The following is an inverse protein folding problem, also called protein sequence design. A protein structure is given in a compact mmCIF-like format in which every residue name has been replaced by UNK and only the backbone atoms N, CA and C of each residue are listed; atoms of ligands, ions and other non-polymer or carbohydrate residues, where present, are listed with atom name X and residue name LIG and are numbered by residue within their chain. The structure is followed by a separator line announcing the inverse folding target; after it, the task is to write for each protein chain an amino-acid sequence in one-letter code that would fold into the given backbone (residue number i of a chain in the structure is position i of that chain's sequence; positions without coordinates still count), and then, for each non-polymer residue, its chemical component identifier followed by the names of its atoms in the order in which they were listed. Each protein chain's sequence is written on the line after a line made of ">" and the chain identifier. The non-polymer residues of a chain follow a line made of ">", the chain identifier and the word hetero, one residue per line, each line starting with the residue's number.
data_IF_490775310531
#
_entry.id   IF_490775310531
#
_cell.length_a   1.000
_cell.length_b   1.000
_cell.length_c   1.000
_cell.angle_alpha   90.00
_cell.angle_beta   90.00
_cell.angle_gamma   90.00
#
_symmetry.space_group_name_H-M   'P 1'
#
loop_
_entity.id
_entity.type
_entity.pdbx_description
1 polymer ?
#
# COMPACT_ATOMS: atom_id res chain seq x y z
N UNK A 1 -10.03 19.79 28.19
CA UNK A 1 -11.20 19.21 27.56
C UNK A 1 -9.92 18.75 26.61
N UNK A 2 -9.04 18.77 25.24
CA UNK A 2 -8.46 18.19 24.32
C UNK A 2 -8.28 16.89 24.94
N UNK A 3 -7.24 16.86 25.87
CA UNK A 3 -7.29 15.17 25.97
C UNK A 3 -8.26 14.28 26.31
N UNK A 4 -9.32 14.50 26.94
CA UNK A 4 -10.50 14.12 27.05
C UNK A 4 -11.15 13.53 25.99
N UNK A 5 -11.15 14.31 24.46
CA UNK A 5 -11.98 14.36 23.60
C UNK A 5 -10.97 13.29 22.65
N UNK A 6 -9.56 12.96 22.67
CA UNK A 6 -8.97 12.35 22.04
C UNK A 6 -8.65 11.14 22.79
N UNK A 7 -8.98 10.81 23.94
CA UNK A 7 -9.30 9.78 24.54
C UNK A 7 -10.41 8.95 24.55
N UNK A 8 -11.70 9.75 24.31
CA UNK A 8 -13.03 9.23 23.97
C UNK A 8 -13.34 8.98 22.67
N UNK A 9 -12.61 9.58 21.71
CA UNK A 9 -12.68 8.91 20.54
C UNK A 9 -11.59 7.86 19.92
N UNK A 10 -10.42 7.97 20.90
CA UNK A 10 -9.53 6.34 20.37
C UNK A 10 -10.35 4.88 21.66
N UNK A 11 -11.35 5.93 22.43
CA UNK A 11 -12.20 4.63 22.83
C UNK A 11 -13.33 4.45 21.61
N UNK A 12 -13.81 5.27 21.15
CA UNK A 12 -14.80 5.30 20.17
C UNK A 12 -14.90 4.43 19.08
N UNK A 13 -13.15 4.81 18.67
CA UNK A 13 -13.17 3.94 17.63
C UNK A 13 -12.32 2.61 17.71
N UNK A 14 -11.89 2.36 19.24
CA UNK A 14 -11.32 0.87 19.68
C UNK A 14 -12.75 0.33 19.59
N UNK A 15 -13.76 0.84 20.52
CA UNK A 15 -15.30 -0.11 20.79
C UNK A 15 -15.53 -0.31 19.53
N UNK A 16 -15.94 0.83 18.35
CA UNK A 16 -16.51 0.77 17.07
C UNK A 16 -15.93 -0.40 16.37
N UNK A 17 -14.41 -0.57 16.54
CA UNK A 17 -13.68 -1.85 15.68
C UNK A 17 -13.70 -2.96 16.24
N UNK A 18 -13.68 -3.01 17.80
CA UNK A 18 -14.50 -4.07 18.65
C UNK A 18 -15.64 -4.78 18.19
N UNK A 19 -16.71 -4.02 18.09
CA UNK A 19 -17.79 -4.55 18.46
C UNK A 19 -17.88 -4.98 16.77
N UNK A 20 -17.85 -4.21 15.49
CA UNK A 20 -17.73 -4.87 14.09
C UNK A 20 -16.68 -5.85 13.73
N UNK A 21 -15.69 -6.20 14.87
CA UNK A 21 -15.07 -7.31 14.70
C UNK A 21 -15.77 -8.77 15.56
N UNK A 22 -16.92 -8.51 16.66
CA UNK A 22 -17.31 -9.26 17.16
C UNK A 22 -18.04 -9.96 16.48
N UNK A 23 -19.31 -8.81 15.70
CA UNK A 23 -20.50 -9.16 15.05
C UNK A 23 -19.40 -10.00 13.54
N UNK A 24 -18.49 -9.25 13.03
CA UNK A 24 -18.03 -10.53 12.07
C UNK A 24 -17.67 -11.71 12.22
N UNK A 25 -17.14 -12.21 13.36
CA UNK A 25 -16.66 -13.16 14.15
C UNK A 25 -17.90 -14.16 14.06
N UNK A 26 -18.78 -13.72 14.64
CA UNK A 26 -20.27 -14.46 14.66
C UNK A 26 -20.87 -14.97 13.46
N UNK A 27 -20.67 -14.31 12.75
CA UNK A 27 -21.33 -14.50 11.23
C UNK A 27 -20.57 -14.98 10.85
N UNK A 28 -19.77 -15.24 10.89
CA UNK A 28 -18.06 -16.16 10.27
C UNK A 28 -18.15 -17.65 10.55
N UNK A 29 -18.36 -17.84 11.74
CA UNK A 29 -18.21 -18.90 12.62
C UNK A 29 -19.83 -19.38 12.17
N UNK A 30 -20.68 -18.02 12.13
CA UNK A 30 -22.51 -19.20 11.35
C UNK A 30 -22.36 -19.79 10.37
N UNK A 31 -21.52 -19.07 9.49
CA UNK A 31 -21.73 -19.38 7.74
C UNK A 31 -20.91 -20.57 8.21
N UNK A 32 -19.67 -20.42 8.25
CA UNK A 32 -18.61 -22.15 8.63
C UNK A 32 -19.35 -23.47 8.90
N UNK A 33 -20.38 -23.45 10.14
CA UNK A 33 -21.43 -23.83 10.72
C UNK A 33 -22.48 -24.50 9.36
N UNK A 34 -23.12 -23.62 8.73
CA UNK A 34 -23.85 -24.03 7.85
C UNK A 34 -23.07 -24.61 6.45
N UNK A 35 -22.16 -24.18 5.97
CA UNK A 35 -21.60 -24.60 5.35
C UNK A 35 -20.92 -26.15 5.35
N UNK A 36 -20.85 -26.31 6.69
CA UNK A 36 -20.05 -27.52 7.15
C UNK A 36 -21.45 -28.22 6.98
N UNK A 37 -22.26 -27.72 7.55
CA UNK A 37 -23.71 -28.83 7.34
C UNK A 37 -24.09 -29.06 6.49
N UNK A 38 -23.79 -28.25 5.02
CA UNK A 38 -24.70 -28.41 3.67
C UNK A 38 -23.33 -29.46 2.85
N UNK A 39 -22.20 -29.26 3.35
CA UNK A 39 -21.12 -30.32 2.61
C UNK A 39 -21.58 -32.07 3.37
N UNK A 40 -21.96 -31.97 4.51
CA UNK A 40 -22.32 -33.20 4.84
C UNK A 40 -23.31 -33.79 4.39
N UNK A 41 -24.31 -32.72 4.30
CA UNK A 41 -25.97 -33.42 3.50
C UNK A 41 -25.59 -33.40 1.98
N UNK A 42 -24.87 -33.27 1.67
CA UNK A 42 -24.54 -32.86 -0.24
C UNK A 42 -24.08 -34.02 -1.01
N UNK A 43 -23.54 -35.06 -0.37
CA UNK A 43 -22.58 -36.37 -0.98
C UNK A 43 -22.05 -36.19 -2.40
N UNK A 44 -21.43 -34.78 -2.98
CA UNK A 44 -21.18 -35.20 -4.38
C UNK A 44 -20.32 -33.80 -4.97
N UNK A 45 -20.08 -33.52 -6.08
CA UNK A 45 -19.30 -33.20 -6.55
C UNK A 45 -19.54 -31.12 -6.32
N UNK A 46 -18.60 -30.38 -5.79
CA UNK A 46 -18.81 -29.27 -5.57
C UNK A 46 -18.37 -28.19 -6.90
N UNK A 47 -19.67 -27.69 -7.30
CA UNK A 47 -19.24 -27.01 -8.11
C UNK A 47 -18.76 -25.54 -7.22
N UNK A 48 -17.91 -24.75 -8.09
CA UNK A 48 -16.89 -23.62 -7.15
C UNK A 48 -17.48 -22.39 -6.78
N UNK A 49 -18.30 -22.60 -5.93
CA UNK A 49 -18.94 -21.22 -5.26
C UNK A 49 -17.96 -20.36 -5.21
N UNK A 50 -18.47 -19.12 -6.04
CA UNK A 50 -17.58 -17.80 -6.06
C UNK A 50 -16.91 -17.49 -4.41
N UNK A 51 -15.63 -17.74 -3.93
CA UNK A 51 -15.39 -17.37 -2.57
C UNK A 51 -15.94 -15.69 -2.52
N UNK A 52 -16.52 -15.59 -1.51
CA UNK A 52 -17.01 -14.37 -1.10
C UNK A 52 -15.95 -13.54 -0.98
N UNK A 53 -15.07 -12.77 -1.99
CA UNK A 53 -13.86 -11.89 -1.23
C UNK A 53 -14.14 -10.76 -0.55
N UNK A 54 -15.33 -10.63 -0.01
CA UNK A 54 -15.76 -9.53 1.01
C UNK A 54 -15.79 -10.11 2.38
N UNK A 55 -16.04 -11.56 2.13
CA UNK A 55 -15.79 -12.23 3.41
C UNK A 55 -14.15 -12.02 4.27
N UNK A 56 -13.81 -12.51 2.98
CA UNK A 56 -11.86 -12.32 3.31
C UNK A 56 -11.41 -10.83 3.45
N UNK A 57 -11.95 -10.15 3.14
CA UNK A 57 -11.67 -8.75 3.25
C UNK A 57 -11.90 -7.98 4.50
N UNK A 58 -13.18 -8.58 5.35
CA UNK A 58 -13.62 -8.47 6.78
C UNK A 58 -12.29 -8.89 7.50
N UNK A 59 -12.17 -10.47 7.10
CA UNK A 59 -11.50 -11.20 8.30
C UNK A 59 -10.27 -10.69 7.88
N UNK A 60 -10.07 -10.19 7.13
CA UNK A 60 -8.09 -9.39 6.91
C UNK A 60 -8.44 -8.08 7.63
N UNK A 61 -9.35 -7.29 7.52
CA UNK A 61 -9.77 -6.01 8.67
C UNK A 61 -9.76 -6.51 9.88
N UNK A 62 -10.60 -7.32 10.20
CA UNK A 62 -10.54 -7.85 11.95
C UNK A 62 -9.15 -8.05 12.15
N UNK A 63 -8.50 -9.08 11.93
CA UNK A 63 -6.87 -9.36 11.89
C UNK A 63 -6.20 -8.44 12.23
N UNK A 64 -6.27 -7.07 10.61
CA UNK A 64 -5.69 -5.99 11.12
C UNK A 64 -5.41 -5.10 12.28
N UNK A 65 -7.23 -5.24 12.55
CA UNK A 65 -7.31 -4.28 13.63
C UNK A 65 -7.33 -4.89 15.36
N UNK A 66 -6.87 -5.93 15.41
CA UNK A 66 -6.44 -6.89 16.80
C UNK A 66 -5.23 -6.39 16.82
N UNK A 67 -4.15 -6.84 15.38
CA UNK A 67 -2.73 -6.32 15.74
C UNK A 67 -2.80 -4.97 15.79
N UNK A 68 -3.23 -4.72 15.36
CA UNK A 68 -3.06 -2.86 15.49
C UNK A 68 -3.26 -2.70 17.49
N UNK A 69 -4.54 -3.45 17.58
CA UNK A 69 -4.57 -3.31 19.09
C UNK A 69 -3.72 -3.63 19.63
N UNK A 70 -3.26 -5.15 19.56
CA UNK A 70 -2.15 -5.67 20.42
C UNK A 70 -0.76 -4.81 20.00
N UNK A 71 -0.08 -4.30 19.29
CA UNK A 71 0.83 -3.29 18.58
C UNK A 71 0.72 -2.04 19.89
N UNK A 72 -1.00 -1.42 19.64
CA UNK A 72 -1.28 -0.25 20.70
C UNK A 72 -0.45 -0.40 22.31
N UNK A 73 -1.17 -1.50 22.85
CA UNK A 73 -1.02 -1.99 24.15
C UNK A 73 0.72 -2.29 24.43
N UNK A 74 1.26 -3.14 23.70
CA UNK A 74 2.73 -3.40 23.70
C UNK A 74 3.70 -2.61 23.76
N UNK A 75 3.54 -1.56 22.99
CA UNK A 75 4.28 -0.51 22.66
C UNK A 75 3.71 0.82 23.54
N UNK A 76 2.85 1.25 24.49
CA UNK A 76 2.51 1.57 25.22
C UNK A 76 2.87 1.70 26.48
N UNK A 77 2.87 0.05 26.61
CA UNK A 77 3.69 -0.38 28.00
C UNK A 77 5.38 -1.00 27.72
N UNK A 78 5.84 -0.60 26.95
CA UNK A 78 6.95 -0.91 26.63
C UNK A 78 7.42 -2.88 26.73
N UNK A 79 6.67 -3.54 26.80
CA UNK A 79 6.83 -4.61 26.76
C UNK A 79 7.84 -5.19 25.93
N UNK A 80 8.56 -5.93 26.93
CA UNK A 80 10.07 -6.26 26.57
C UNK A 80 10.85 -5.76 25.37
N UNK A 81 10.97 -6.51 24.42
CA UNK A 81 11.83 -5.61 23.42
C UNK A 81 11.47 -5.50 22.02
N UNK A 82 9.81 -5.17 22.11
CA UNK A 82 8.88 -4.84 21.65
C UNK A 82 9.41 -3.70 20.52
N UNK A 83 9.55 -2.50 21.16
CA UNK A 83 10.10 -1.34 20.52
C UNK A 83 11.28 -1.39 19.36
N UNK A 84 12.45 -2.44 20.17
CA UNK A 84 13.83 -2.57 19.14
C UNK A 84 13.62 -3.34 17.91
N UNK A 85 12.38 -4.73 18.37
CA UNK A 85 11.84 -5.39 17.11
C UNK A 85 11.39 -4.63 15.95
N UNK A 86 10.64 -3.71 16.32
CA UNK A 86 9.34 -3.54 15.24
C UNK A 86 10.30 -2.01 14.89
N UNK A 87 10.85 -0.80 15.65
CA UNK A 87 11.16 0.16 14.37
C UNK A 87 12.88 -0.14 14.71
N UNK A 88 13.55 -1.12 14.91
CA UNK A 88 14.94 -1.42 14.62
C UNK A 88 15.17 -2.59 13.79
N UNK A 89 14.45 -3.68 13.83
CA UNK A 89 14.81 -5.42 13.46
C UNK A 89 13.70 -5.20 11.75
N UNK A 90 12.42 -5.14 12.44
CA UNK A 90 11.60 -4.93 11.51
C UNK A 90 12.07 -4.16 10.25
N UNK A 91 12.49 -2.88 10.24
CA UNK A 91 12.40 -2.05 8.90
C UNK A 91 14.11 -2.70 8.26
N UNK A 92 14.41 -3.55 8.26
CA UNK A 92 15.90 -3.93 7.80
C UNK A 92 15.12 -5.44 7.25
N UNK A 93 14.82 -6.31 7.57
CA UNK A 93 13.82 -7.58 7.52
C UNK A 93 12.87 -6.80 6.18
N UNK A 94 11.65 -5.79 6.28
CA UNK A 94 11.72 -4.83 4.86
C UNK A 94 12.01 -4.68 3.77
N UNK A 95 13.00 -3.97 4.11
CA UNK A 95 13.71 -3.64 3.37
C UNK A 95 14.47 -4.84 2.26
N UNK A 96 14.86 -6.25 3.23
CA UNK A 96 15.69 -7.52 2.92
C UNK A 96 14.79 -7.80 1.77
N UNK A 97 13.52 -8.11 2.16
CA UNK A 97 12.22 -8.78 1.75
C UNK A 97 11.92 -8.08 0.52
N UNK A 98 11.71 -6.91 0.28
CA UNK A 98 11.58 -6.29 -0.57
C UNK A 98 13.04 -6.27 -1.58
N UNK A 99 14.08 -5.94 -1.39
CA UNK A 99 14.69 -6.05 -2.37
C UNK A 99 15.11 -7.47 -3.01
N UNK A 100 14.93 -8.62 -2.34
CA UNK A 100 15.50 -10.05 -2.92
C UNK A 100 14.43 -10.63 -3.37
N UNK A 101 13.10 -10.12 -3.05
CA UNK A 101 11.65 -10.79 -3.67
C UNK A 101 11.07 -10.03 -5.04
N UNK A 102 11.88 -8.92 -5.13
CA UNK A 102 11.58 -7.77 -6.12
C UNK A 102 12.76 -8.17 -7.49
N UNK A 103 13.96 -8.40 -6.92
CA UNK A 103 14.76 -9.00 -7.61
C UNK A 103 14.59 -10.26 -8.57
N UNK A 104 13.63 -11.19 -7.80
CA UNK A 104 13.82 -12.64 -7.64
C UNK A 104 12.40 -12.54 -8.53
N UNK A 105 11.25 -12.06 -8.21
CA UNK A 105 9.97 -12.11 -9.07
C UNK A 105 10.39 -11.19 -10.35
N UNK A 106 11.11 -10.33 -10.36
CA UNK A 106 11.43 -9.55 -12.12
C UNK A 106 12.24 -10.12 -12.83
N UNK A 107 13.05 -11.31 -12.19
CA UNK A 107 14.16 -12.05 -13.05
C UNK A 107 13.06 -13.53 -13.13
N UNK A 108 12.81 -14.03 -12.25
CA UNK A 108 12.29 -15.47 -13.16
C UNK A 108 10.33 -15.31 -12.94
N UNK A 109 10.18 -14.78 -12.85
CA UNK A 109 8.74 -14.43 -13.30
C UNK A 109 8.40 -12.89 -13.83
N UNK A 110 9.11 -12.61 -14.85
CA UNK A 110 8.69 -11.24 -15.45
C UNK A 110 7.59 -10.67 -15.58
N UNK A 111 6.77 -12.29 -16.34
CA UNK A 111 5.62 -11.60 -16.85
C UNK A 111 4.22 -11.33 -15.62
N UNK A 112 4.78 -12.06 -14.45
CA UNK A 112 3.53 -11.40 -13.80
C UNK A 112 3.73 -10.39 -12.77
N UNK A 113 5.08 -9.32 -13.66
CA UNK A 113 5.89 -7.96 -12.84
C UNK A 113 3.91 -6.76 -13.79
N UNK A 114 3.18 -6.99 -12.94
CA UNK A 114 2.15 -6.00 -13.99
C UNK A 114 1.12 -5.29 -12.95
N UNK A 115 0.38 -4.46 -13.23
CA UNK A 115 -0.55 -3.96 -12.99
C UNK A 115 -1.79 -4.54 -12.44
N UNK A 116 -2.04 -5.64 -13.40
CA UNK A 116 -3.20 -6.69 -12.90
C UNK A 116 -4.72 -5.60 -13.54
N UNK A 117 -4.86 -4.86 -14.24
CA UNK A 117 -5.70 -3.71 -15.20
C UNK A 117 -7.19 -4.59 -15.08
N UNK A 118 -7.70 -4.29 -14.34
CA UNK A 118 -9.39 -4.51 -14.60
C UNK A 118 -10.19 -3.63 -15.04
N UNK A 119 -9.21 -2.92 -16.38
CA UNK A 119 -10.63 -1.53 -17.00
C UNK A 119 -11.34 -2.29 -18.03
N UNK A 120 -10.28 -3.14 -18.63
CA UNK A 120 -11.19 -3.88 -19.51
C UNK A 120 -12.75 -4.54 -19.25
N UNK A 121 -12.66 -5.28 -17.83
CA UNK A 121 -14.06 -5.53 -17.79
C UNK A 121 -14.96 -4.22 -17.30
N UNK A 122 -14.62 -3.22 -16.45
CA UNK A 122 -15.42 -2.59 -15.94
C UNK A 122 -14.74 -0.87 -16.03
N UNK A 123 -14.82 0.12 -16.74
CA UNK A 123 -13.97 1.19 -16.65
C UNK A 123 -14.89 2.40 -15.98
N UNK A 124 -16.16 2.27 -16.28
CA UNK A 124 -16.59 4.06 -15.71
C UNK A 124 -16.21 4.07 -14.43
N UNK A 125 -16.84 3.38 -13.11
CA UNK A 125 -16.62 3.34 -12.14
C UNK A 125 -15.05 3.02 -11.93
N UNK A 126 -13.84 2.50 -12.81
CA UNK A 126 -12.95 2.51 -12.02
C UNK A 126 -11.90 4.19 -12.27
N UNK A 127 -12.31 4.91 -13.66
CA UNK A 127 -12.17 6.08 -13.49
C UNK A 127 -12.14 6.92 -12.04
N UNK A 128 -13.25 7.04 -11.57
CA UNK A 128 -13.65 7.92 -10.52
C UNK A 128 -12.57 6.98 -9.19
N UNK A 129 -12.46 6.16 -9.15
CA UNK A 129 -11.63 5.42 -8.00
C UNK A 129 -10.26 5.62 -7.92
N UNK A 130 -10.11 5.24 -9.52
CA UNK A 130 -8.32 5.22 -9.98
C UNK A 130 -7.90 6.50 -9.63
N UNK A 131 -8.51 7.40 -10.03
CA UNK A 131 -7.74 8.92 -10.71
C UNK A 131 -7.23 9.71 -9.13
N UNK A 132 -8.23 9.40 -8.17
CA UNK A 132 -8.31 10.66 -7.27
C UNK A 132 -7.35 9.30 -6.07
N UNK A 133 -7.30 8.04 -6.33
CA UNK A 133 -6.32 7.58 -5.56
C UNK A 133 -5.11 7.52 -5.81
N UNK A 134 -4.93 7.53 -7.41
CA UNK A 134 -3.59 7.60 -7.45
C UNK A 134 -2.86 9.05 -7.66
N UNK A 135 -3.51 9.74 -7.73
CA UNK A 135 -2.92 11.29 -7.61
C UNK A 135 -2.71 11.70 -6.06
N UNK A 136 -3.86 11.22 -5.28
CA UNK A 136 -3.35 11.58 -3.90
C UNK A 136 -2.65 10.55 -3.23
N UNK A 137 -1.90 9.20 -3.86
CA UNK A 137 -1.14 8.51 -3.46
C UNK A 137 0.29 8.96 -3.61
N UNK A 138 0.38 9.78 -5.40
CA UNK A 138 1.54 10.18 -5.49
C UNK A 138 1.88 11.26 -4.71
N UNK A 139 1.30 12.33 -4.41
CA UNK A 139 1.33 13.68 -3.98
C UNK A 139 1.96 13.28 -2.79
N UNK A 140 1.35 12.20 -2.01
CA UNK A 140 1.62 11.79 -0.99
C UNK A 140 3.14 11.17 -0.67
N UNK A 141 3.30 10.29 -1.66
CA UNK A 141 4.41 9.77 -1.69
C UNK A 141 5.76 10.70 -1.57
N UNK A 142 5.64 11.44 -3.16
CA UNK A 142 6.70 12.11 -3.10
C UNK A 142 6.57 13.59 -1.85
N UNK A 143 6.00 13.73 -1.28
CA UNK A 143 5.65 14.77 -0.09
C UNK A 143 6.66 14.36 0.66
N UNK A 144 6.80 12.92 1.28
CA UNK A 144 7.27 12.11 2.07
C UNK A 144 8.47 12.25 2.18
N UNK A 145 8.80 11.67 0.85
CA UNK A 145 10.28 12.00 -0.01
C UNK A 145 11.41 12.95 -0.14
N UNK A 146 10.24 14.29 -0.53
CA UNK A 146 10.97 15.78 -0.13
C UNK A 146 11.13 15.66 1.27
N UNK A 147 10.35 15.54 2.20
CA UNK A 147 10.46 15.50 3.30
C UNK A 147 11.72 14.81 4.27
N UNK A 148 11.87 13.79 3.62
CA UNK A 148 13.21 12.63 4.04
C UNK A 148 14.29 12.84 3.18
N UNK A 149 14.66 13.33 2.01
CA UNK A 149 15.34 14.15 0.88
C UNK A 149 16.17 15.58 1.77
N UNK A 150 14.79 15.80 1.66
CA UNK A 150 15.49 17.75 2.01
C UNK A 150 14.69 18.00 3.11
N UNK A 151 15.12 17.87 4.78
CA UNK A 151 14.70 18.21 5.87
C UNK A 151 14.48 19.43 6.19
N UNK A 152 16.05 20.00 6.02
CA UNK A 152 16.32 21.55 6.26
C UNK A 152 15.29 22.55 5.15
N UNK A 153 15.17 22.34 3.87
CA UNK A 153 14.33 22.84 3.01
C UNK A 153 13.09 23.06 3.55
N UNK A 154 12.35 21.59 3.92
CA UNK A 154 10.80 21.58 4.17
C UNK A 154 10.90 22.79 5.86
N UNK A 155 11.65 22.53 7.02
CA UNK A 155 11.61 23.39 7.87
C UNK A 155 12.08 24.76 7.81
N UNK A 156 12.33 24.85 6.76
CA UNK A 156 12.42 26.45 6.09
C UNK A 156 11.88 26.72 5.57
N UNK A 157 10.88 25.92 4.74
CA UNK A 157 9.70 26.43 4.15
C UNK A 157 8.94 26.45 5.26
N UNK A 158 8.31 25.70 5.76
CA UNK A 158 7.56 25.41 7.23
C UNK A 158 8.03 26.21 8.25
N UNK A 159 8.95 27.23 8.54
CA UNK A 159 9.30 28.59 8.83
C UNK A 159 8.46 29.64 8.76
N UNK A 160 7.13 30.18 7.38
CA UNK A 160 6.40 30.86 7.45
C UNK A 160 5.16 30.00 7.79
N UNK A 161 4.06 30.52 8.42
CA UNK A 161 3.08 29.54 8.94
C UNK A 161 1.95 29.45 7.91
N UNK A 162 2.27 30.65 6.81
CA UNK A 162 1.40 30.76 5.65
C UNK A 162 1.62 29.17 4.93
N UNK A 163 2.59 29.47 4.55
CA UNK A 163 3.48 27.77 3.78
C UNK A 163 3.43 26.20 4.42
N UNK A 164 3.49 26.54 6.16
CA UNK A 164 3.33 25.24 6.81
C UNK A 164 1.87 24.82 6.59
N UNK A 165 0.97 25.81 6.44
CA UNK A 165 -0.98 25.31 6.37
C UNK A 165 -1.12 25.00 5.08
N UNK A 166 -0.27 25.42 4.29
CA UNK A 166 -0.81 25.25 2.49
C UNK A 166 -0.10 23.77 2.63
N UNK A 167 1.06 23.49 2.97
CA UNK A 167 1.29 22.31 2.82
C UNK A 167 0.48 21.20 3.61
N UNK A 168 0.48 21.68 4.99
CA UNK A 168 -0.17 20.49 5.94
C UNK A 168 -1.83 20.11 4.86
N UNK A 169 -2.45 21.41 4.76
CA UNK A 169 -4.01 21.23 4.08
C UNK A 169 -3.97 20.34 2.70
N UNK A 170 -3.22 20.77 1.92
CA UNK A 170 -3.11 20.10 0.84
C UNK A 170 -2.79 18.70 0.79
N UNK A 171 -1.23 18.37 1.57
CA UNK A 171 -1.21 16.78 2.15
C UNK A 171 -2.64 16.40 2.18
N UNK A 172 -3.41 16.66 3.48
CA UNK A 172 -4.29 16.39 4.07
C UNK A 172 -5.42 16.36 2.84
N UNK A 173 -6.07 16.70 2.24
CA UNK A 173 -6.54 16.95 1.00
C UNK A 173 -6.34 15.94 0.23
N UNK A 174 -5.44 15.76 -0.58
CA UNK A 174 -4.76 14.30 -0.78
C UNK A 174 -4.85 13.06 -0.62
N UNK A 175 -4.40 12.84 1.06
CA UNK A 175 -4.87 12.10 1.65
C UNK A 175 -6.13 11.58 1.96
N UNK A 176 -7.48 12.66 1.65
CA UNK A 176 -8.59 12.13 1.89
C UNK A 176 -9.16 11.46 0.33
N UNK A 177 -8.67 12.36 -0.73
CA UNK A 177 -8.43 12.07 -2.14
C UNK A 177 -7.99 10.58 -2.36
N UNK A 178 -7.02 9.99 -1.62
CA UNK A 178 -6.18 8.53 -2.07
C UNK A 178 -7.40 7.87 -1.10
N UNK A 179 -8.26 8.42 0.18
CA UNK A 179 -8.93 7.31 0.96
C UNK A 179 -9.97 7.02 -0.34
N UNK A 180 -10.33 8.52 -0.23
CA UNK A 180 -11.93 8.22 -1.20
C UNK A 180 -11.91 7.35 -2.32
N UNK A 181 -11.01 7.61 -3.15
CA UNK A 181 -10.71 6.75 -4.52
C UNK A 181 -10.50 5.44 -3.91
N UNK A 182 -9.54 5.05 -3.09
CA UNK A 182 -9.49 3.54 -2.55
C UNK A 182 -10.69 2.92 -2.12
N UNK A 183 -11.54 3.87 -0.91
CA UNK A 183 -13.29 3.19 -0.69
C UNK A 183 -13.95 3.09 -2.10
N UNK A 184 -14.16 3.58 -3.03
CA UNK A 184 -14.63 3.59 -4.52
C UNK A 184 -13.88 2.38 -5.26
N UNK A 185 -12.42 2.31 -5.05
CA UNK A 185 -12.01 0.93 -5.74
C UNK A 185 -12.54 -0.34 -4.92
N UNK A 186 -12.85 -0.58 -3.61
CA UNK A 186 -12.76 -1.92 -2.93
C UNK A 186 -14.66 -1.69 -3.21
N UNK A 187 -15.51 -0.58 -3.31
CA UNK A 187 -16.76 -0.94 -3.07
C UNK A 187 -16.94 -1.67 -4.42
N UNK A 188 -16.18 -1.35 -6.01
CA UNK A 188 -16.44 -1.41 -7.32
C UNK A 188 -15.93 -2.85 -7.33
N UNK A 189 -14.52 -3.39 -6.29
CA UNK A 189 -14.50 -4.77 -6.50
C UNK A 189 -15.10 -5.67 -5.61
N UNK A 190 -15.98 -5.40 -4.52
CA UNK A 190 -16.98 -5.81 -4.08
C UNK A 190 -18.32 -6.05 -4.40
N UNK A 191 -18.93 -5.32 -5.79
CA UNK A 191 -20.23 -5.01 -5.69
C UNK A 191 -20.21 -5.51 -7.72
N UNK A 192 -19.02 -5.76 -8.38
CA UNK A 192 -19.01 -6.10 -9.75
C UNK A 192 -18.79 -7.42 -9.93
N UNK A 193 -20.16 -8.33 -10.42
CA UNK A 193 -19.77 -9.68 -10.72
C UNK A 193 -18.47 -10.29 -11.86
N UNK A 194 -18.38 -9.43 -12.98
CA UNK A 194 -17.33 -9.84 -13.79
C UNK A 194 -16.02 -9.09 -12.99
N UNK A 195 -15.74 -8.13 -12.04
CA UNK A 195 -14.42 -7.90 -11.52
C UNK A 195 -14.31 -8.97 -10.28
N UNK A 196 -15.22 -9.37 -9.80
CA UNK A 196 -14.87 -10.90 -8.99
C UNK A 196 -14.60 -11.89 -8.86
N UNK A 197 -15.18 -12.74 -10.60
CA UNK A 197 -14.53 -13.23 -10.81
C UNK A 197 -12.95 -13.52 -10.90
N UNK A 198 -12.00 -12.22 -11.59
CA UNK A 198 -10.58 -11.86 -11.22
C UNK A 198 -10.21 -11.47 -10.33
N UNK A 199 -10.78 -11.80 -8.98
CA UNK A 199 -10.08 -11.17 -8.13
C UNK A 199 -9.53 -12.05 -7.27
N UNK A 200 -8.21 -11.87 -6.40
CA UNK A 200 -7.90 -12.80 -5.40
C UNK A 200 -7.99 -12.84 -4.15
N UNK A 201 -7.54 -13.15 -3.28
CA UNK A 201 -7.15 -12.68 -2.07
C UNK A 201 -5.84 -12.03 -1.56
N UNK A 202 -4.63 -11.68 -2.58
CA UNK A 202 -3.73 -10.76 -1.64
C UNK A 202 -4.24 -9.09 -2.37
N UNK A 203 -5.84 -8.56 -3.18
CA UNK A 203 -6.21 -7.86 -3.61
C UNK A 203 -6.48 -7.54 -2.20
N UNK A 204 -7.52 -8.54 -1.58
CA UNK A 204 -8.16 -7.89 -0.35
C UNK A 204 -7.08 -7.58 0.69
N UNK A 205 -5.61 -8.48 0.66
CA UNK A 205 -4.30 -7.76 1.23
C UNK A 205 -4.37 -6.56 1.29
N UNK A 206 -4.02 -6.02 -0.15
CA UNK A 206 -3.50 -4.60 -0.72
C UNK A 206 -4.54 -3.59 -0.19
N UNK A 207 -5.60 -3.96 -0.21
CA UNK A 207 -6.69 -3.16 0.08
C UNK A 207 -6.29 -2.81 1.66
N UNK A 208 -6.49 -4.23 2.15
CA UNK A 208 -6.55 -3.98 3.93
C UNK A 208 -5.45 -3.03 4.03
N UNK A 209 -4.13 -3.14 3.82
CA UNK A 209 -2.89 -2.74 4.43
C UNK A 209 -3.08 -1.34 3.70
N UNK A 210 -3.17 -0.89 2.73
CA UNK A 210 -3.73 0.48 2.05
C UNK A 210 -4.75 1.30 3.15
N UNK A 211 -5.61 0.42 3.35
CA UNK A 211 -6.48 1.19 3.89
C UNK A 211 -5.89 1.33 5.52
N UNK A 212 -5.38 0.72 6.32
CA UNK A 212 -4.66 0.62 7.40
C UNK A 212 -3.67 1.83 7.39
N UNK A 213 -2.83 1.82 6.32
CA UNK A 213 -2.49 2.85 5.96
C UNK A 213 -2.80 4.35 5.69
N UNK A 214 -3.67 4.22 5.52
CA UNK A 214 -4.14 5.76 4.78
C UNK A 214 -4.93 6.49 5.56
N UNK A 215 -5.71 5.42 6.50
CA UNK A 215 -6.13 6.00 7.73
C UNK A 215 -5.47 6.20 8.95
N UNK A 216 -4.29 5.75 9.14
CA UNK A 216 -3.48 6.06 10.08
C UNK A 216 -3.35 7.07 9.61
N UNK A 217 -2.52 7.66 8.94
CA UNK A 217 -2.00 8.54 8.21
C UNK A 217 -2.57 10.21 8.28
N UNK A 218 -4.11 9.87 7.93
CA UNK A 218 -5.09 10.85 8.04
C UNK A 218 -5.16 11.02 9.63
N UNK A 219 -4.96 10.11 10.65
CA UNK A 219 -5.29 10.14 11.79
C UNK A 219 -4.18 10.73 12.54
N UNK A 220 -2.82 10.49 12.11
CA UNK A 220 -1.52 11.61 12.33
C UNK A 220 -1.94 12.85 11.73
N UNK A 221 -2.10 13.14 10.46
CA UNK A 221 -2.19 14.19 10.19
C UNK A 221 -3.34 15.32 10.32
N UNK A 222 -4.34 14.71 10.85
CA UNK A 222 -5.53 15.46 12.24
C UNK A 222 -5.40 15.47 13.59
N UNK A 223 -4.92 14.11 13.97
CA UNK A 223 -4.55 14.73 15.92
C UNK A 223 -3.69 14.54 15.86
N UNK A 224 -2.08 14.80 15.36
CA UNK A 224 -0.81 14.87 15.85
C UNK A 224 -0.62 15.99 14.44
N UNK A 225 -0.96 17.62 14.35
CA UNK A 225 -0.66 18.59 13.87
C UNK A 225 0.86 18.89 13.53
N UNK A 226 1.15 19.64 11.97
CA UNK A 226 2.49 19.71 11.88
C UNK A 226 3.21 18.55 11.41
N UNK A 227 2.84 17.58 11.17
CA UNK A 227 3.12 16.69 10.49
C UNK A 227 4.66 16.86 9.57
N UNK A 228 4.51 17.61 9.30
CA UNK A 228 5.68 17.60 8.03
C UNK A 228 6.86 18.56 8.68
N UNK A 229 6.76 19.06 9.74
CA UNK A 229 7.67 19.86 10.41
C UNK A 229 8.21 18.61 11.78
N UNK A 230 7.39 17.67 12.34
CA UNK A 230 8.37 16.78 13.14
C UNK A 230 8.65 15.89 12.27
N UNK A 231 8.05 15.33 11.06
CA UNK A 231 8.83 14.53 10.51
C UNK A 231 9.91 14.98 9.62
N UNK A 232 10.54 16.21 9.58
CA UNK A 232 12.10 16.76 9.16
C UNK A 232 12.45 16.82 10.28
N UNK A 233 11.99 16.83 11.32
CA UNK A 233 13.33 17.27 12.37
C UNK A 233 13.28 16.16 13.10
N UNK A 234 12.43 14.36 13.53
CA UNK A 234 12.34 14.08 13.90
C UNK A 234 12.44 12.42 13.26
N UNK A 235 11.36 12.22 12.57
CA UNK A 235 11.20 11.34 11.99
C UNK A 235 12.64 11.12 10.82
N UNK A 236 13.06 11.88 10.55
CA UNK A 236 14.25 11.78 9.19
C UNK A 236 15.44 11.60 9.63
N UNK A 237 15.87 12.23 10.78
CA UNK A 237 16.78 11.57 11.56
C UNK A 237 16.91 9.93 11.97
N UNK A 238 15.62 9.51 12.46
CA UNK A 238 15.21 7.88 13.08
C UNK A 238 15.70 7.30 11.77
N UNK A 239 14.66 6.91 10.35
CA UNK A 239 15.35 7.24 9.00
C UNK A 239 16.55 6.95 8.78
N UNK A 240 17.10 8.01 8.39
CA UNK A 240 18.81 8.00 8.07
C UNK A 240 19.77 7.13 9.51
N UNK A 241 19.26 7.13 10.55
CA UNK A 241 19.86 5.93 11.61
C UNK A 241 19.98 4.63 10.96
N UNK A 242 18.78 4.36 10.52
CA UNK A 242 18.61 3.15 9.90
C UNK A 242 19.68 2.48 8.70
N UNK A 243 19.44 3.81 7.65
CA UNK A 243 20.74 3.69 6.36
C UNK A 243 21.87 3.80 6.92
N UNK A 244 22.46 4.15 8.51
CA UNK A 244 23.80 4.27 9.16
C UNK A 244 23.83 3.32 9.85
N UNK A 245 23.08 1.62 9.36
CA UNK A 245 23.06 0.88 10.72
C UNK A 245 23.27 0.94 11.69
N UNK A 246 23.23 2.25 12.32
CA UNK A 246 22.97 2.29 13.86
C UNK A 246 21.77 3.08 14.16
N UNK A 247 20.74 2.39 14.15
CA UNK A 247 19.60 2.72 14.36
C UNK A 247 19.23 3.05 15.39
N UNK A 248 18.40 4.46 15.58
CA UNK A 248 18.45 5.57 17.04
C UNK A 248 16.77 5.67 17.02
N UNK A 249 16.10 4.36 17.36
CA UNK A 249 14.48 4.42 18.33
C UNK A 249 14.22 5.48 19.11
N UNK A 250 14.74 5.97 20.01
CA UNK A 250 14.73 6.76 21.05
C UNK A 250 13.33 7.79 20.96
N UNK A 251 13.44 8.58 19.91
CA UNK A 251 12.70 9.31 19.21
C UNK A 251 11.35 9.45 19.04
N UNK A 252 11.12 7.76 18.43
CA UNK A 252 9.93 7.15 17.49
C UNK A 252 9.25 5.82 18.71
N UNK A 253 10.00 5.62 19.45
CA UNK A 253 9.30 4.92 20.57
C UNK A 253 8.37 5.70 21.70
N UNK A 254 8.47 6.85 21.41
CA UNK A 254 8.27 7.75 22.32
C UNK A 254 7.09 8.57 21.74
N UNK A 255 6.92 8.74 20.86
CA UNK A 255 6.07 9.06 19.35
C UNK A 255 4.54 8.88 19.95
N UNK A 256 3.27 9.44 19.65
CA UNK A 256 2.40 8.86 19.91
C UNK A 256 1.65 7.45 19.00
N UNK A 257 1.01 6.50 19.50
CA UNK A 257 1.20 5.11 19.18
C UNK A 257 0.65 5.51 17.73
N UNK A 258 -0.34 6.29 17.62
CA UNK A 258 -0.61 6.33 15.98
C UNK A 258 0.50 6.74 14.73
N UNK A 259 0.93 7.25 14.95
CA UNK A 259 3.01 7.71 14.26
C UNK A 259 3.19 6.25 14.26
N UNK A 260 3.49 5.59 15.43
CA UNK A 260 4.34 4.02 15.58
C UNK A 260 3.31 2.99 14.58
N UNK A 261 2.00 3.65 14.81
CA UNK A 261 1.55 2.13 13.37
C UNK A 261 1.64 2.57 12.28
N UNK A 262 1.73 3.88 11.87
CA UNK A 262 1.97 4.57 10.64
C UNK A 262 3.04 3.77 10.20
N UNK A 263 3.75 4.33 10.84
CA UNK A 263 5.81 4.09 10.35
C UNK A 263 5.53 2.41 10.14
N UNK A 264 5.39 1.61 11.22
CA UNK A 264 4.84 0.16 10.90
C UNK A 264 4.46 -0.32 9.65
N UNK A 265 3.01 -0.14 9.49
CA UNK A 265 2.46 -0.33 8.15
C UNK A 265 3.00 0.13 7.04
N UNK A 266 4.19 1.20 7.20
CA UNK A 266 4.80 1.59 5.97
C UNK A 266 5.46 0.45 5.62
N UNK A 267 6.58 0.51 6.35
CA UNK A 267 7.20 -0.95 6.32
C UNK A 267 6.65 -2.36 6.23
N UNK A 268 5.49 -2.78 7.04
CA UNK A 268 5.15 -3.77 6.34
C UNK A 268 4.47 -3.51 4.80
N UNK A 269 4.42 -2.24 3.99
CA UNK A 269 3.78 -2.02 2.80
C UNK A 269 4.86 -2.32 2.09
N UNK A 270 6.02 -2.26 2.53
CA UNK A 270 7.28 -2.41 1.55
C UNK A 270 7.62 -3.98 1.38
N UNK A 271 7.41 -4.64 2.81
CA UNK A 271 8.29 -5.99 2.50
C UNK A 271 6.87 -7.31 1.62
N UNK A 272 5.62 -6.25 1.38
CA UNK A 272 5.09 -7.18 0.61
C UNK A 272 4.22 -6.55 -1.00
N UNK A 273 5.79 -5.56 -1.04
CA UNK A 273 5.17 -5.59 -2.44
C UNK A 273 5.61 -6.49 -3.58
N UNK A 274 6.98 -7.52 -3.16
CA UNK A 274 7.19 -8.36 -3.89
C UNK A 274 6.34 -9.56 -4.48
N UNK A 275 5.37 -9.28 -3.51
CA UNK A 275 4.28 -10.94 -3.30
C UNK A 275 2.61 -9.98 -4.17
N UNK A 276 2.68 -8.60 -4.20
CA UNK A 276 1.74 -7.89 -4.42
C UNK A 276 1.48 -7.49 -5.51
N UNK A 277 0.42 -7.13 -5.97
CA UNK A 277 0.56 -5.96 -7.68
C UNK A 277 1.56 -4.79 -7.15
N UNK A 278 1.54 -4.60 -5.99
CA UNK A 278 2.23 -3.08 -5.50
C UNK A 278 3.69 -2.90 -6.30
N UNK A 279 4.17 -4.19 -6.91
CA UNK A 279 5.17 -4.06 -7.92
C UNK A 279 4.90 -3.69 -8.97
N UNK A 280 4.28 -3.09 -9.91
CA UNK A 280 3.72 -2.08 -10.79
C UNK A 280 4.06 -0.54 -10.56
N UNK A 281 4.51 -0.49 -9.49
CA UNK A 281 5.00 0.83 -9.25
C UNK A 281 6.26 0.56 -9.05
N UNK A 282 7.36 -0.22 -8.74
CA UNK A 282 8.91 -0.18 -9.81
C UNK A 282 8.75 -0.58 -10.79
N UNK A 283 7.97 -0.23 -11.87
CA UNK A 283 7.82 -0.38 -13.36
C UNK A 283 7.16 1.02 -13.89
N UNK A 284 7.01 2.10 -13.43
CA UNK A 284 6.76 3.16 -14.02
C UNK A 284 7.63 3.32 -15.41
N UNK A 285 6.31 3.89 -16.23
CA UNK A 285 7.41 4.23 -17.65
C UNK A 285 7.82 5.46 -18.20
N UNK A 286 9.33 5.75 -17.08
CA UNK A 286 9.05 7.01 -17.37
C UNK A 286 10.20 7.40 -18.51
N UNK A 287 11.04 6.14 -19.36
CA UNK A 287 11.69 5.73 -20.25
C UNK A 287 10.47 6.50 -21.40
N UNK A 288 9.35 5.97 -21.39
CA UNK A 288 8.44 6.01 -22.23
C UNK A 288 8.41 7.61 -22.60
N UNK A 289 8.96 8.73 -21.84
CA UNK A 289 8.55 10.16 -22.35
C UNK A 289 9.88 10.78 -23.28
N UNK A 290 11.01 10.19 -23.53
CA UNK A 290 12.13 10.55 -24.44
C UNK A 290 12.26 9.19 -25.25
N UNK A 291 11.58 7.62 -25.21
CA UNK A 291 11.87 6.68 -26.01
C UNK A 291 11.07 6.95 -27.61
N UNK A 292 11.88 6.62 -28.51
CA UNK A 292 11.52 7.11 -29.81
C UNK A 292 10.10 5.67 -29.96
N UNK A 293 9.09 6.17 -30.64
CA UNK A 293 8.14 5.44 -31.18
C UNK A 293 7.84 4.62 -31.70
N UNK A 294 8.86 3.87 -32.72
CA UNK A 294 9.35 3.15 -32.96
C UNK A 294 10.06 1.67 -32.75
N UNK A 295 10.25 0.90 -31.89
CA UNK A 295 11.06 0.58 -31.47
C UNK A 295 11.43 -0.91 -32.85
N UNK A 296 12.40 -1.37 -33.07
CA UNK A 296 13.08 -2.68 -34.05
C UNK A 296 13.95 -3.21 -32.94
N UNK A 297 13.78 -4.28 -32.85
CA UNK A 297 14.05 -5.36 -32.08
C UNK A 297 15.01 -6.13 -33.06
N UNK A 298 16.44 -6.75 -33.43
CA UNK A 298 17.18 -7.19 -34.67
C UNK A 298 17.24 -8.69 -33.86
N UNK A 299 17.32 -9.61 -34.58
CA UNK A 299 18.08 -10.90 -34.56
C UNK A 299 19.14 -10.68 -34.61
N UNK A 300 19.69 -10.25 -35.29
CA UNK A 300 20.76 -10.25 -35.66
C UNK A 300 22.06 -8.83 -36.03
N UNK A 301 23.14 -8.70 -35.95
CA UNK A 301 24.43 -7.29 -35.63
C UNK A 301 23.86 -6.18 -36.38
N UNK A 302 23.28 -4.99 -35.84
CA UNK A 302 22.59 -3.76 -36.14
C UNK A 302 24.04 -3.54 -37.41
N UNK A 303 24.73 -3.49 -37.40
CA UNK A 303 26.16 -3.35 -37.85
C UNK A 303 26.52 -4.71 -39.21
N UNK A 304 25.52 -5.75 -39.59
CA UNK A 304 26.40 -6.74 -40.37
C UNK A 304 25.31 -6.02 -41.83
N UNK A 305 24.34 -5.16 -41.76
CA UNK A 305 23.60 -4.82 -43.05
C UNK A 305 23.79 -3.52 -43.35
N UNK A 306 24.61 -2.35 -42.87
CA UNK A 306 24.89 -1.03 -43.39
C UNK A 306 26.07 -1.46 -44.31
N UNK A 307 26.82 -2.57 -45.03
CA UNK A 307 27.81 -2.79 -46.08
C UNK A 307 26.93 -3.87 -47.10
N UNK A 308 25.75 -4.01 -46.90
CA UNK A 308 25.08 -4.99 -48.10
C UNK A 308 24.61 -4.01 -48.92
N UNK A 309 25.69 -3.75 -50.38
CA UNK A 309 25.57 -3.80 -51.33
C UNK A 309 24.35 -4.30 -52.18
N UNK A 310 23.98 -5.47 -51.69
CA UNK A 310 23.29 -6.43 -52.86
C UNK A 310 21.81 -5.71 -52.42
N UNK A 311 21.30 -5.13 -53.38
CA UNK A 311 19.43 -4.39 -53.43
C UNK A 311 19.86 -6.01 -54.51
N UNK A 312 18.74 -6.94 -53.79
CA UNK A 312 18.19 -7.95 -54.50
C UNK A 312 16.69 -7.43 -55.18
N UNK A 313 16.28 -6.55 -56.08
CA UNK A 313 15.31 -6.66 -56.77
C UNK A 313 14.77 -7.84 -57.49
N UNK A 314 13.48 -8.25 -56.50
CA UNK A 314 12.62 -8.97 -57.25
C UNK A 314 12.38 -10.69 -57.01
N UNK A 315 11.81 -10.43 -55.04
CA UNK A 315 11.70 -11.97 -54.91
C UNK A 315 10.25 -11.39 -53.98
N UNK A 316 9.07 -11.67 -54.76
CA UNK A 316 7.87 -12.09 -53.79
C UNK A 316 7.95 -12.85 -52.80
N UNK A 317 7.48 -12.75 -51.60
CA UNK A 317 7.29 -13.75 -50.48
C UNK A 317 6.48 -14.74 -50.81
N UNK A 318 6.97 -15.99 -51.04
CA UNK A 318 6.11 -16.91 -51.51
C UNK A 318 4.98 -17.05 -50.00
N UNK A 319 3.91 -16.94 -50.28
CA UNK A 319 2.65 -17.48 -49.13
C UNK A 319 3.00 -19.21 -49.09
#
# INVERSE_FOLDING_TARGET
>A
MMLLTVELFGKFMLYGLLAITAIIVYYAIKLVIRARNVVRESGGYIESKPMKHFHVFLIMIATASVIIYLLKIGLENNVGMLNEVVFSIFPYLALAIFLMGSIYRYKSRGFQVSSLSSEFLERKKLFWGSQPFHWGLLVLFFGHLIAFLFPQSVLAWNGEPIRLLILEVSSFVFALAALTGLVLLIKRRMTNSQILVVSNKMDMLVYTTLLVQIVSGLGVAYFVRWGSSWFAGVLTPYLRSLFAFNPDIAAVSAMPWLIQIHIISAFGLIAIIPFTRYMHFLVAPIDYTWRGYQLVIWNWGRKSIRNSRAHFFGKKPTT
#
